data_IF_621240580359
#
_entry.id   IF_621240580359
#
_cell.length_a   1.000
_cell.length_b   1.000
_cell.length_c   1.000
_cell.angle_alpha   90.00
_cell.angle_beta   90.00
_cell.angle_gamma   90.00
#
_symmetry.space_group_name_H-M   'P 1'
#
loop_
_entity.id
_entity.type
_entity.pdbx_description
1 polymer ?
#
# COMPACT_ATOMS: atom_id res chain seq x y z
N UNK A 1 -17.46 22.45 -11.66
CA UNK A 1 -17.29 20.71 -11.44
C UNK A 1 -15.60 20.41 -12.51
N UNK A 2 -14.81 19.91 -11.72
CA UNK A 2 -13.23 20.13 -11.97
C UNK A 2 -12.60 18.40 -12.58
N UNK A 3 -11.79 18.85 -14.10
CA UNK A 3 -11.32 17.24 -14.73
C UNK A 3 -11.49 16.05 -13.35
N UNK A 4 -10.88 16.99 -12.21
CA UNK A 4 -10.24 16.10 -11.11
C UNK A 4 -11.58 15.76 -10.43
N UNK A 5 -12.48 16.23 -10.48
CA UNK A 5 -13.86 15.18 -9.42
C UNK A 5 -14.02 14.31 -10.85
N UNK A 6 -13.97 14.29 -11.72
CA UNK A 6 -14.42 13.16 -12.55
C UNK A 6 -13.53 12.13 -12.70
N UNK A 7 -12.42 12.47 -12.87
CA UNK A 7 -11.37 11.13 -12.27
C UNK A 7 -11.53 10.42 -11.52
N UNK A 8 -11.70 11.51 -10.28
CA UNK A 8 -12.19 10.50 -8.99
C UNK A 8 -13.20 9.84 -8.80
N UNK A 9 -14.52 9.79 -9.56
CA UNK A 9 -15.87 9.05 -10.01
C UNK A 9 -15.09 8.42 -11.05
N UNK A 10 -14.66 8.47 -12.15
CA UNK A 10 -14.50 7.26 -13.26
C UNK A 10 -13.95 6.22 -12.26
N UNK A 11 -12.56 6.23 -11.41
CA UNK A 11 -11.73 4.97 -11.35
C UNK A 11 -12.84 4.26 -9.75
N UNK A 12 -14.11 4.99 -9.75
CA UNK A 12 -14.57 4.01 -8.60
C UNK A 12 -14.19 4.35 -7.23
N UNK A 13 -13.16 5.76 -7.27
CA UNK A 13 -12.37 5.68 -5.92
C UNK A 13 -13.39 6.73 -4.82
N UNK A 14 -13.95 6.45 -3.73
CA UNK A 14 -14.55 7.21 -2.98
C UNK A 14 -15.89 6.83 -3.14
N UNK A 15 -16.55 6.48 -3.54
CA UNK A 15 -18.09 6.45 -3.94
C UNK A 15 -18.41 5.11 -2.50
N UNK A 16 -18.47 5.59 -1.66
CA UNK A 16 -19.11 4.91 -0.03
C UNK A 16 -20.44 4.78 -0.27
N UNK A 17 -21.13 6.04 -1.13
CA UNK A 17 -22.58 6.28 -0.70
C UNK A 17 -23.47 5.72 -2.29
N UNK A 18 -24.82 5.54 -2.02
CA UNK A 18 -25.70 4.84 -2.96
C UNK A 18 -25.94 5.65 -4.25
N UNK A 19 -25.99 5.75 -6.02
CA UNK A 19 -26.26 5.20 -6.04
C UNK A 19 -25.22 4.03 -6.53
N UNK A 20 -24.23 4.90 -6.60
CA UNK A 20 -22.80 4.22 -6.91
C UNK A 20 -21.66 4.00 -5.90
N UNK A 21 -21.62 2.09 -5.11
CA UNK A 21 -21.28 1.82 -4.28
C UNK A 21 -19.99 1.49 -4.77
N UNK A 22 -18.73 1.42 -4.49
CA UNK A 22 -17.88 0.59 -4.82
C UNK A 22 -17.94 -0.64 -3.84
N UNK A 23 -18.23 -1.69 -4.90
CA UNK A 23 -18.61 -3.24 -4.54
C UNK A 23 -17.12 -3.78 -3.90
N UNK A 24 -15.99 -3.67 -4.53
CA UNK A 24 -14.64 -3.76 -4.04
C UNK A 24 -13.83 -2.96 -3.35
N UNK A 25 -13.15 -3.40 -2.55
CA UNK A 25 -11.61 -2.91 -2.02
C UNK A 25 -10.56 -2.67 -2.79
N UNK A 26 -10.54 -1.06 -3.49
CA UNK A 26 -8.99 -1.31 -4.52
C UNK A 26 -7.93 -1.27 -4.03
N UNK A 27 -7.71 -0.61 -2.69
CA UNK A 27 -6.37 -0.26 -2.09
C UNK A 27 -5.78 -1.84 -1.89
N UNK A 28 -7.01 -2.58 -1.16
CA UNK A 28 -5.90 -4.32 -1.13
C UNK A 28 -6.11 -4.76 -2.36
N UNK A 29 -6.18 -4.81 -3.11
CA UNK A 29 -6.26 -5.15 -4.82
C UNK A 29 -5.09 -4.68 -5.76
N UNK A 30 -5.16 -3.62 -5.11
CA UNK A 30 -3.38 -2.51 -6.12
C UNK A 30 -2.66 -2.62 -5.34
N UNK A 31 -2.34 -2.94 -3.97
CA UNK A 31 -1.05 -2.49 -3.04
C UNK A 31 -0.22 -3.94 -3.46
N UNK A 32 -0.46 -4.85 -4.38
CA UNK A 32 0.44 -6.14 -3.90
C UNK A 32 1.57 -5.38 -5.20
N UNK A 33 0.75 -4.86 -6.25
CA UNK A 33 1.63 -4.82 -7.60
C UNK A 33 2.70 -3.57 -7.35
N UNK A 34 2.80 -2.61 -6.68
CA UNK A 34 4.13 -1.87 -6.09
C UNK A 34 4.64 -2.54 -4.81
N UNK A 35 4.39 -3.18 -4.20
CA UNK A 35 4.72 -4.19 -2.93
C UNK A 35 5.77 -5.17 -3.77
N UNK A 36 5.60 -5.91 -4.61
CA UNK A 36 5.83 -6.77 -5.53
C UNK A 36 6.87 -6.65 -6.41
N UNK A 37 7.09 -5.51 -6.81
CA UNK A 37 8.11 -4.56 -8.05
C UNK A 37 8.94 -4.11 -7.45
N UNK A 38 8.85 -3.42 -6.11
CA UNK A 38 9.76 -2.23 -5.88
C UNK A 38 10.32 -3.24 -4.67
N UNK A 39 9.63 -4.54 -3.71
CA UNK A 39 10.67 -5.29 -3.09
C UNK A 39 11.42 -6.15 -4.28
N UNK A 40 11.05 -6.97 -4.96
CA UNK A 40 11.76 -6.97 -6.05
C UNK A 40 12.91 -6.22 -6.30
N UNK A 41 13.00 -5.44 -7.20
CA UNK A 41 13.77 -4.16 -7.22
C UNK A 41 14.93 -3.91 -6.55
N UNK A 42 14.35 -3.75 -5.27
CA UNK A 42 15.54 -3.35 -4.10
C UNK A 42 16.08 -4.86 -3.63
N UNK A 43 15.68 -5.90 -4.03
CA UNK A 43 16.66 -6.94 -3.70
C UNK A 43 17.16 -7.33 -4.52
N UNK A 44 17.07 -7.42 -6.08
CA UNK A 44 17.76 -7.42 -7.37
C UNK A 44 19.00 -6.39 -7.17
N UNK A 45 18.94 -4.81 -6.88
CA UNK A 45 19.92 -4.31 -6.38
C UNK A 45 20.79 -4.51 -5.58
N UNK A 46 20.34 -5.06 -3.97
CA UNK A 46 21.13 -6.01 -2.99
C UNK A 46 21.94 -6.75 -3.29
N UNK A 47 21.24 -7.97 -4.71
CA UNK A 47 21.98 -8.92 -5.01
C UNK A 47 23.07 -8.46 -6.09
N UNK A 48 22.55 -7.19 -6.50
CA UNK A 48 23.92 -6.94 -7.40
C UNK A 48 25.02 -6.29 -6.63
N UNK A 49 25.14 -5.60 -5.85
CA UNK A 49 26.01 -4.80 -4.88
C UNK A 49 27.32 -6.47 -4.13
N UNK A 50 25.94 -6.94 -3.36
CA UNK A 50 26.63 -8.23 -2.53
C UNK A 50 27.63 -8.85 -3.53
N UNK A 51 26.61 -9.12 -5.03
CA UNK A 51 27.62 -10.37 -5.32
C UNK A 51 28.65 -9.49 -6.33
N UNK A 52 28.96 -8.35 -6.42
CA UNK A 52 30.03 -7.22 -6.91
C UNK A 52 31.09 -7.69 -5.62
N UNK A 53 30.34 -7.61 -4.43
CA UNK A 53 31.59 -7.48 -3.44
C UNK A 53 32.56 -8.54 -2.82
N UNK A 54 31.53 -9.98 -2.76
CA UNK A 54 31.88 -11.18 -2.38
C UNK A 54 31.98 -11.77 -3.54
N UNK A 55 33.46 -12.67 -3.39
CA UNK A 55 33.62 -14.01 -4.24
C UNK A 55 32.94 -15.19 -4.06
N UNK A 56 32.25 -15.47 -3.04
CA UNK A 56 31.10 -16.63 -2.49
C UNK A 56 30.12 -16.33 -3.90
N UNK A 57 30.07 -14.79 -4.64
CA UNK A 57 28.98 -14.97 -5.35
C UNK A 57 29.38 -14.99 -7.09
N UNK A 58 30.89 -14.89 -7.35
CA UNK A 58 31.13 -14.46 -8.36
C UNK A 58 30.32 -15.60 -9.68
N UNK A 59 29.73 -16.24 -9.43
CA UNK A 59 28.76 -17.11 -10.45
C UNK A 59 27.61 -16.63 -10.63
N UNK A 60 27.46 -15.35 -10.45
CA UNK A 60 26.48 -14.07 -10.37
C UNK A 60 27.27 -13.24 -11.52
N UNK A 61 28.31 -13.36 -12.06
CA UNK A 61 28.77 -12.59 -12.66
C UNK A 61 28.53 -12.24 -14.00
N UNK A 62 28.25 -13.30 -14.89
CA UNK A 62 27.54 -12.91 -16.15
C UNK A 62 26.27 -12.23 -15.90
N UNK A 63 25.80 -12.69 -15.07
CA UNK A 63 23.86 -12.24 -15.06
C UNK A 63 24.12 -10.75 -14.43
N UNK A 64 24.79 -10.32 -14.00
CA UNK A 64 25.20 -9.22 -13.66
C UNK A 64 24.30 -7.81 -14.26
N UNK A 65 24.00 -7.77 -15.55
CA UNK A 65 24.10 -7.01 -16.65
C UNK A 65 21.89 -7.12 -16.68
N UNK A 66 21.42 -8.39 -16.84
CA UNK A 66 20.46 -8.72 -16.18
C UNK A 66 19.97 -8.63 -15.27
N UNK A 67 20.44 -8.90 -13.91
CA UNK A 67 20.13 -8.50 -12.64
C UNK A 67 19.63 -7.00 -12.81
N UNK A 68 20.36 -6.48 -13.38
CA UNK A 68 20.48 -4.93 -13.25
C UNK A 68 18.97 -4.05 -14.12
N UNK A 69 19.25 -4.94 -15.31
CA UNK A 69 17.92 -4.64 -16.05
C UNK A 69 16.58 -4.85 -15.34
N UNK A 70 16.96 -5.77 -15.27
CA UNK A 70 15.70 -6.25 -14.55
C UNK A 70 14.87 -5.78 -12.93
N UNK A 71 15.54 -5.46 -12.45
CA UNK A 71 15.83 -4.09 -11.25
C UNK A 71 14.88 -2.79 -11.70
N UNK A 72 15.92 -2.54 -12.66
CA UNK A 72 15.51 -0.91 -13.25
C UNK A 72 14.08 -1.35 -13.57
N UNK A 73 13.40 -2.27 -14.69
CA UNK A 73 12.26 -2.51 -14.75
C UNK A 73 11.55 -3.08 -13.89
N UNK A 74 11.93 -3.27 -12.68
CA UNK A 74 10.78 -3.45 -11.68
C UNK A 74 10.59 -2.16 -10.91
N UNK A 75 11.29 -1.20 -10.33
CA UNK A 75 11.47 -0.10 -10.15
C UNK A 75 10.23 0.99 -10.80
N UNK A 76 10.73 1.00 -12.38
CA UNK A 76 9.46 1.54 -12.92
C UNK A 76 8.21 1.05 -13.20
N UNK A 77 8.04 -0.15 -13.00
CA UNK A 77 6.92 -0.73 -12.92
C UNK A 77 6.29 -0.65 -11.67
N UNK A 78 6.90 -0.60 -10.12
CA UNK A 78 6.34 -0.71 -9.35
C UNK A 78 6.26 0.94 -8.69
N UNK A 79 6.53 2.11 -9.43
CA UNK A 79 6.12 3.52 -9.48
C UNK A 79 5.25 3.73 -9.95
N UNK A 80 4.76 3.13 -11.26
CA UNK A 80 3.97 3.04 -11.89
C UNK A 80 2.67 2.43 -11.28
N UNK A 81 2.81 1.48 -10.66
CA UNK A 81 1.77 0.27 -10.42
C UNK A 81 1.29 1.26 -8.62
N UNK A 82 2.46 1.75 -8.55
CA UNK A 82 2.17 2.71 -7.22
C UNK A 82 0.96 4.15 -7.28
N UNK A 83 1.14 4.79 -8.17
CA UNK A 83 0.17 5.61 -8.77
C UNK A 83 -1.65 4.75 -7.71
N UNK A 84 -2.24 4.21 -8.81
CA UNK A 84 -3.55 3.66 -8.21
C UNK A 84 -3.26 3.59 -6.54
N UNK A 85 -2.22 2.25 -6.07
CA UNK A 85 -2.17 1.85 -4.62
C UNK A 85 -2.11 3.74 -3.67
N UNK A 86 -1.78 4.04 -4.01
CA UNK A 86 -1.29 5.74 -3.88
C UNK A 86 -2.75 6.63 -3.51
N UNK A 87 -3.31 6.49 -4.51
CA UNK A 87 -4.82 7.62 -4.45
C UNK A 87 -5.96 6.44 -3.86
N UNK A 88 -5.79 5.37 -3.92
CA UNK A 88 -6.83 4.23 -3.00
C UNK A 88 -6.66 4.65 -1.81
N UNK A 89 -5.42 4.47 -1.46
CA UNK A 89 -5.14 4.42 0.37
C UNK A 89 -5.22 5.67 1.16
N UNK A 90 -4.88 6.89 -0.11
CA UNK A 90 -5.04 7.74 0.33
C UNK A 90 -6.56 8.30 0.70
N UNK A 91 -7.37 7.93 0.16
CA UNK A 91 -8.98 8.19 -0.16
C UNK A 91 -9.44 7.10 1.34
N UNK A 92 -8.85 5.82 1.54
CA UNK A 92 -9.13 4.93 2.47
C UNK A 92 -8.69 5.49 3.71
N UNK A 93 -8.26 5.93 3.90
CA UNK A 93 -7.11 6.89 5.37
C UNK A 93 -7.98 8.38 5.40
N UNK A 94 -8.40 8.93 4.08
CA UNK A 94 -9.25 10.02 4.18
C UNK A 94 -10.45 9.92 5.15
N UNK A 95 -11.33 9.10 4.21
CA UNK A 95 -12.66 8.34 5.17
C UNK A 95 -12.09 8.29 6.49
N UNK A 96 -11.28 6.85 6.46
CA UNK A 96 -10.97 6.66 8.15
C UNK A 96 -10.70 8.01 9.37
N UNK A 97 -10.12 9.26 8.64
CA UNK A 97 -9.70 10.73 9.32
C UNK A 97 -10.85 10.93 9.66
N UNK A 98 -12.06 11.06 8.67
CA UNK A 98 -13.33 12.00 9.08
C UNK A 98 -14.49 11.19 9.79
N UNK A 99 -14.71 9.81 9.56
CA UNK A 99 -15.18 9.29 10.26
C UNK A 99 -14.62 8.54 11.69
N UNK A 100 -13.54 9.26 12.01
CA UNK A 100 -12.80 9.05 13.77
C UNK A 100 -12.72 8.11 13.63
N UNK A 101 -12.38 7.31 12.88
CA UNK A 101 -12.00 5.57 12.77
C UNK A 101 -13.02 4.83 11.92
N UNK A 102 -12.64 3.58 12.85
CA UNK A 102 -13.50 2.98 12.09
C UNK A 102 -15.22 3.48 12.70
N UNK A 103 -16.16 2.80 12.19
CA UNK A 103 -17.26 2.49 12.51
C UNK A 103 -17.87 2.84 13.57
N UNK A 104 -18.13 3.94 14.47
CA UNK A 104 -18.33 4.50 15.49
C UNK A 104 -19.88 3.24 16.32
N UNK A 105 -20.84 3.11 15.53
CA UNK A 105 -21.49 2.15 15.40
C UNK A 105 -21.62 1.09 15.68
N UNK A 106 -20.42 0.34 14.63
CA UNK A 106 -20.21 -1.13 14.57
C UNK A 106 -19.17 -1.45 16.03
N UNK A 107 -18.61 -0.26 16.31
CA UNK A 107 -17.92 -0.28 17.65
C UNK A 107 -18.67 -0.38 18.99
N UNK A 108 -19.50 0.26 19.07
CA UNK A 108 -20.71 -0.15 20.11
C UNK A 108 -21.74 -1.16 20.10
N UNK A 109 -21.62 -1.81 18.92
CA UNK A 109 -22.26 -3.39 19.05
C UNK A 109 -21.16 -3.98 19.83
N UNK A 110 -20.28 -4.35 19.24
CA UNK A 110 -19.11 -4.97 19.13
C UNK A 110 -17.76 -4.45 20.76
N UNK A 111 -17.85 -3.89 21.00
CA UNK A 111 -16.93 -3.25 22.34
C UNK A 111 -17.35 -2.03 22.67
N UNK A 112 -17.88 -1.77 23.70
CA UNK A 112 -18.69 -0.38 24.36
C UNK A 112 -17.01 0.21 24.98
N UNK A 113 -16.21 -0.51 25.36
CA UNK A 113 -14.96 0.48 25.80
C UNK A 113 -13.80 0.61 25.53
N UNK A 114 -13.92 0.34 24.22
CA UNK A 114 -12.21 0.66 23.19
C UNK A 114 -12.15 1.59 22.17
N UNK A 115 -13.52 2.85 22.27
CA UNK A 115 -13.23 3.58 21.02
C UNK A 115 -11.93 4.82 20.96
N UNK A 116 -11.78 4.92 21.81
CA UNK A 116 -10.57 5.88 20.95
C UNK A 116 -9.12 5.54 20.77
N UNK A 117 -8.32 4.67 21.61
CA UNK A 117 -7.56 3.75 21.41
C UNK A 117 -7.43 3.21 20.55
N UNK A 118 -8.29 2.44 20.12
CA UNK A 118 -7.85 1.38 18.45
C UNK A 118 -8.45 2.57 17.46
N UNK A 119 -9.08 3.75 17.34
CA UNK A 119 -8.83 5.08 16.18
C UNK A 119 -7.68 5.23 16.12
N UNK A 120 -7.61 6.41 17.09
CA UNK A 120 -6.39 6.92 16.94
C UNK A 120 -5.35 5.94 16.50
N UNK A 121 -5.00 4.89 16.99
CA UNK A 121 -3.60 3.63 16.59
C UNK A 121 -4.02 3.57 14.81
N UNK A 122 -5.03 3.30 14.83
CA UNK A 122 -5.40 2.88 13.13
C UNK A 122 -4.95 3.92 12.30
N UNK A 123 -5.39 5.23 12.43
CA UNK A 123 -4.84 5.97 11.82
C UNK A 123 -3.39 6.64 12.14
N UNK A 124 -2.68 6.15 12.97
CA UNK A 124 -1.04 6.04 13.25
C UNK A 124 -0.51 5.52 12.49
N UNK A 125 -1.14 4.22 12.25
CA UNK A 125 -0.35 3.31 11.52
C UNK A 125 -0.93 3.29 10.15
N UNK A 126 -2.07 3.34 9.64
CA UNK A 126 -2.07 3.97 8.47
C UNK A 126 -0.94 5.47 7.69
N UNK A 127 -0.73 6.41 8.77
CA UNK A 127 -0.05 7.24 8.43
C UNK A 127 1.35 6.34 8.54
N UNK A 128 1.94 5.70 9.34
CA UNK A 128 3.17 5.05 9.23
C UNK A 128 3.58 4.33 7.84
N UNK A 129 2.24 3.37 7.79
CA UNK A 129 2.68 2.76 6.14
C UNK A 129 2.46 3.29 5.42
N UNK A 130 1.44 4.89 5.31
CA UNK A 130 1.78 6.01 4.11
C UNK A 130 2.89 6.15 3.74
N UNK A 131 3.65 6.95 5.00
CA UNK A 131 4.87 7.40 4.86
C UNK A 131 5.98 6.25 4.38
N UNK A 132 6.60 5.32 5.18
CA UNK A 132 7.26 4.10 4.50
C UNK A 132 7.26 4.25 3.06
N UNK A 133 5.75 3.35 2.55
CA UNK A 133 5.48 3.19 0.70
C UNK A 133 6.07 4.53 0.48
N UNK A 134 5.84 6.37 0.47
CA UNK A 134 6.02 7.20 -0.11
C UNK A 134 7.45 7.28 -0.25
N UNK A 135 8.92 7.24 1.42
CA UNK A 135 9.97 6.97 1.02
C UNK A 135 10.43 6.05 -0.04
N UNK A 136 9.91 5.05 0.12
CA UNK A 136 10.23 3.80 -1.15
C UNK A 136 10.08 4.24 -2.29
N UNK A 137 8.45 5.02 -2.79
CA UNK A 137 8.81 5.65 -4.27
C UNK A 137 9.48 6.21 -4.51
N UNK A 138 10.08 7.13 -3.31
CA UNK A 138 11.28 8.20 -3.39
C UNK A 138 12.44 7.89 -4.01
N UNK A 139 12.85 6.90 -3.40
CA UNK A 139 14.44 5.80 -3.35
C UNK A 139 14.34 4.91 -4.83
N UNK A 140 13.38 5.03 -4.91
CA UNK A 140 12.86 3.94 -6.35
C UNK A 140 12.75 5.03 -7.64
N UNK A 141 12.27 6.28 -7.41
CA UNK A 141 12.21 7.39 -8.06
C UNK A 141 13.76 7.79 -8.63
N UNK A 142 14.58 8.43 -7.27
CA UNK A 142 16.12 8.29 -7.45
C UNK A 142 16.61 7.22 -7.89
N UNK A 143 16.50 5.90 -7.86
CA UNK A 143 17.47 4.84 -8.59
C UNK A 143 17.01 5.00 -10.24
N UNK A 144 15.63 5.16 -10.36
CA UNK A 144 15.00 5.05 -11.78
C UNK A 144 16.28 6.61 -12.72
N UNK A 145 16.03 7.51 -12.08
CA UNK A 145 16.36 8.90 -12.33
C UNK A 145 18.12 8.54 -12.58
N UNK A 146 18.47 7.99 -11.43
CA UNK A 146 20.34 7.96 -11.45
C UNK A 146 20.60 6.57 -12.57
N UNK A 147 19.84 5.74 -12.62
CA UNK A 147 20.28 5.13 -13.42
C UNK A 147 20.11 4.62 -15.25
N UNK A 148 18.52 5.68 -15.55
CA UNK A 148 17.83 5.85 -16.52
C UNK A 148 19.60 6.05 -18.05
N UNK A 149 20.76 6.55 -17.66
CA UNK A 149 22.14 6.87 -18.43
C UNK A 149 22.88 5.82 -17.94
N UNK A 150 23.00 5.11 -17.53
CA UNK A 150 23.81 4.28 -16.86
C UNK A 150 24.08 3.23 -17.71
N UNK A 151 25.15 2.65 -18.56
CA UNK A 151 25.41 1.37 -19.27
C UNK A 151 24.42 -0.62 -18.06
N UNK A 152 23.83 -0.71 -18.97
CA UNK A 152 22.79 -1.95 -18.85
C UNK A 152 21.63 -1.27 -17.44
N UNK A 153 21.63 0.19 -16.82
CA UNK A 153 20.78 0.62 -16.14
C UNK A 153 21.91 0.16 -14.62
N UNK A 154 22.85 0.27 -14.85
CA UNK A 154 23.88 -0.71 -13.58
C UNK A 154 23.58 0.68 -12.15
N UNK A 155 23.36 0.12 -11.24
CA UNK A 155 23.11 0.72 -10.14
C UNK A 155 24.08 1.51 -9.26
N UNK A 156 24.16 2.46 -8.58
CA UNK A 156 25.28 3.09 -8.06
C UNK A 156 25.42 2.45 -6.64
N UNK A 157 26.62 2.80 -6.14
CA UNK A 157 26.96 2.97 -4.57
C UNK A 157 25.46 3.37 -4.27
N UNK A 158 25.24 4.43 -3.89
CA UNK A 158 24.14 5.05 -3.46
C UNK A 158 22.85 4.11 -3.59
N UNK A 159 22.52 4.45 -4.80
CA UNK A 159 21.57 3.71 -5.13
C UNK A 159 21.29 1.80 -4.01
N UNK A 160 22.49 1.03 -4.15
CA UNK A 160 22.55 -0.11 -3.99
C UNK A 160 22.29 0.10 -1.93
N UNK A 161 22.89 1.14 -1.30
CA UNK A 161 22.67 1.02 -0.44
C UNK A 161 21.28 1.55 0.43
N UNK A 162 20.70 2.45 -0.61
CA UNK A 162 19.37 2.66 -0.21
C UNK A 162 18.32 1.55 -0.78
N UNK A 163 18.71 0.91 -1.29
CA UNK A 163 17.87 -0.63 -2.07
C UNK A 163 18.28 -1.17 -0.10
N UNK A 164 19.46 -1.80 0.02
CA UNK A 164 19.27 -2.51 1.51
C UNK A 164 18.82 -2.30 2.55
N UNK A 165 18.69 -0.80 2.78
CA UNK A 165 18.00 -0.04 3.24
C UNK A 165 16.51 -0.16 3.75
N UNK A 166 15.66 0.68 2.19
CA UNK A 166 13.87 0.23 1.87
C UNK A 166 13.64 -1.08 1.98
N UNK A 167 14.39 -2.73 1.25
CA UNK A 167 14.06 -3.70 1.58
C UNK A 167 13.23 -4.06 2.99
N UNK A 168 13.96 -4.03 3.91
CA UNK A 168 13.07 -3.62 5.38
C UNK A 168 12.44 -3.25 5.76
N UNK A 169 12.40 -1.92 5.52
CA UNK A 169 11.08 -1.04 5.61
C UNK A 169 10.07 -1.22 4.74
N UNK A 170 9.72 -1.99 3.39
CA UNK A 170 8.84 -2.38 2.62
C UNK A 170 8.13 -3.45 3.17
N UNK A 171 9.13 -4.24 3.83
CA UNK A 171 8.27 -5.70 4.45
C UNK A 171 7.62 -4.96 5.97
N UNK A 172 8.40 -4.21 6.77
CA UNK A 172 7.86 -3.38 8.10
C UNK A 172 6.48 -2.81 7.22
N UNK A 173 6.42 -2.14 6.23
CA UNK A 173 5.14 -1.22 5.96
C UNK A 173 4.20 -2.39 5.60
N UNK A 174 4.54 -3.64 4.66
CA UNK A 174 3.43 -4.40 3.94
C UNK A 174 2.97 -5.09 5.84
N UNK A 175 3.75 -5.34 6.69
CA UNK A 175 3.49 -5.76 7.94
C UNK A 175 2.35 -4.99 8.57
N UNK A 176 2.73 -3.71 8.69
CA UNK A 176 1.52 -2.54 9.18
C UNK A 176 0.33 -2.26 8.32
N UNK A 177 0.46 -2.75 6.84
CA UNK A 177 -0.70 -2.79 5.97
C UNK A 177 -1.41 -4.11 6.56
N UNK A 178 -0.77 -5.11 6.51
CA UNK A 178 -1.73 -6.60 7.20
C UNK A 178 -2.36 -6.57 8.50
N UNK A 179 -1.76 -5.57 9.43
CA UNK A 179 -2.31 -5.17 10.91
C UNK A 179 -3.76 -4.09 10.47
N UNK A 180 -3.49 -3.68 9.59
CA UNK A 180 -4.88 -2.99 8.97
C UNK A 180 -5.82 -3.73 8.67
N UNK A 181 -5.56 -4.44 7.66
CA UNK A 181 -6.21 -5.22 7.18
C UNK A 181 -7.13 -6.48 7.65
N UNK A 182 -6.28 -7.13 8.90
CA UNK A 182 -6.19 -8.51 9.10
C UNK A 182 -6.21 -7.69 11.18
N UNK A 183 -5.73 -7.18 11.53
CA UNK A 183 -5.80 -6.90 12.79
C UNK A 183 -7.16 -6.09 13.36
N UNK A 184 -7.12 -5.30 12.03
CA UNK A 184 -8.49 -4.00 12.50
C UNK A 184 -9.45 -3.90 11.18
N UNK A 185 -9.42 -5.12 10.29
CA UNK A 185 -10.36 -4.89 9.62
C UNK A 185 -11.22 -3.38 8.57
N UNK A 186 -9.94 -2.86 8.81
CA UNK A 186 -9.67 -1.67 7.72
C UNK A 186 -9.37 -2.38 5.99
N UNK A 187 -10.14 -1.61 5.44
CA UNK A 187 -10.40 -2.13 3.51
C UNK A 187 -10.98 -3.73 3.44
N UNK A 188 -11.32 -4.10 4.67
CA UNK A 188 -12.49 -5.10 4.12
C UNK A 188 -13.41 -5.08 4.72
N UNK A 189 -14.12 -3.65 4.39
CA UNK A 189 -15.59 -3.30 5.34
C UNK A 189 -16.13 -4.07 4.27
N UNK A 190 -17.54 -4.66 4.86
CA UNK A 190 -18.83 -5.22 3.88
C UNK A 190 -18.67 -4.28 3.53
N UNK A 191 -19.10 -4.73 2.05
CA UNK A 191 -19.54 -3.42 0.74
C UNK A 191 -20.41 -4.16 0.01
N UNK A 192 -21.50 -2.88 -1.06
CA UNK A 192 -22.23 -3.90 -1.55
C UNK A 192 -23.66 -4.37 -0.79
N UNK A 193 -24.31 -5.71 -1.50
CA UNK A 193 -25.26 -6.38 -0.22
C UNK A 193 -24.74 -6.97 1.01
N UNK A 194 -23.43 -7.32 1.29
CA UNK A 194 -22.79 -7.87 2.81
C UNK A 194 -22.73 -6.04 3.45
N UNK A 195 -23.02 -5.22 2.88
CA UNK A 195 -23.13 -4.09 3.84
C UNK A 195 -24.55 -3.72 4.23
N UNK A 196 -25.25 -4.27 3.18
CA UNK A 196 -27.06 -4.29 3.49
C UNK A 196 -27.60 -4.97 4.53
N UNK A 197 -26.81 -5.88 4.29
CA UNK A 197 -27.07 -7.07 5.16
C UNK A 197 -26.96 -6.82 6.18
N UNK A 198 -25.60 -6.46 6.43
CA UNK A 198 -25.01 -5.90 8.19
C UNK A 198 -25.86 -4.75 8.52
N UNK A 199 -26.58 -3.72 7.47
CA UNK A 199 -27.48 -3.07 8.29
C UNK A 199 -28.62 -3.11 8.53
N UNK A 200 -28.98 -4.29 7.70
CA UNK A 200 -30.73 -4.83 8.15
C UNK A 200 -30.39 -5.83 9.23
N UNK A 201 -29.58 -6.45 9.30
CA UNK A 201 -28.88 -7.00 11.40
C UNK A 201 -28.97 -6.23 12.25
N UNK A 202 -28.39 -5.07 11.70
CA UNK A 202 -28.57 -4.19 12.88
C UNK A 202 -29.46 -3.51 13.47
N UNK A 203 -30.57 -3.67 12.76
CA UNK A 203 -32.05 -2.63 12.58
C UNK A 203 -32.64 -4.10 13.53
N UNK A 204 -32.65 -5.19 12.85
CA UNK A 204 -33.55 -6.40 13.64
C UNK A 204 -32.96 -6.14 15.45
N UNK A 205 -31.74 -6.91 15.65
CA UNK A 205 -31.16 -6.18 16.78
C UNK A 205 -31.57 -5.61 17.65
N UNK A 206 -31.72 -4.08 16.86
CA UNK A 206 -31.81 -3.03 17.56
C UNK A 206 -33.65 -2.64 18.38
N UNK A 207 -34.32 -3.20 17.09
CA UNK A 207 -35.85 -3.65 17.44
C UNK A 207 -36.19 -4.90 17.84
N UNK A 208 -35.13 -5.82 18.59
CA UNK A 208 -35.68 -7.03 19.22
C UNK A 208 -35.03 -6.54 21.19
N UNK A 209 -34.88 -5.44 21.12
CA UNK A 209 -34.51 -4.93 22.19
C UNK A 209 -35.49 -3.94 23.33
N UNK A 210 -36.48 -3.86 22.46
CA UNK A 210 -38.08 -2.74 23.18
C UNK A 210 -38.53 -3.97 23.22
#
# INVERSE_FOLDING_TARGET
MGVLSNLYDTVELGHFDWPFRNSHPVHPATVHFPLTFLSTAYTLDTVYGVANRYRALAFLTPFLGDISRLGYLCHVAGLVTSLPSFTSGSAELWELYKKGGINQKDKELTNPKSHEDINSRSIKIGLAHGALNFVAAGVSTYAVWTRRMAPSFAPGRVSILLSVLTLPAVALSAALGGELVYGKGIGVQRMGYALDEKIQGIKEHTNKSD
#
